data_IF_563067501617
#
_entry.id   IF_563067501617
#
_cell.length_a   1.000
_cell.length_b   1.000
_cell.length_c   1.000
_cell.angle_alpha   90.00
_cell.angle_beta   90.00
_cell.angle_gamma   90.00
#
_symmetry.space_group_name_H-M   'P 1'
#
loop_
_entity.id
_entity.type
_entity.pdbx_description
1 polymer ?
#
# COMPACT_ATOMS: atom_id res chain seq x y z
N UNK A 1 9.32 45.13 -22.07
CA UNK A 1 9.57 44.52 -20.69
C UNK A 1 9.05 43.80 -20.48
N UNK A 2 7.85 44.42 -19.75
CA UNK A 2 6.77 43.62 -18.61
C UNK A 2 6.12 42.27 -19.90
N UNK A 3 6.26 42.13 -21.52
CA UNK A 3 5.91 41.11 -22.17
C UNK A 3 6.58 39.79 -22.42
N UNK A 4 7.98 40.23 -21.63
CA UNK A 4 8.75 39.47 -22.15
C UNK A 4 9.21 38.60 -20.43
N UNK A 5 9.24 39.51 -19.39
CA UNK A 5 8.78 38.74 -18.07
C UNK A 5 8.10 37.78 -17.63
N UNK A 6 6.75 38.21 -17.96
CA UNK A 6 5.46 37.28 -18.39
C UNK A 6 5.68 35.75 -18.65
N UNK A 7 6.07 35.84 -19.75
CA UNK A 7 6.72 34.56 -20.82
C UNK A 7 7.27 33.58 -19.49
N UNK A 8 8.27 34.37 -19.51
CA UNK A 8 9.67 33.81 -18.77
C UNK A 8 8.70 33.07 -17.10
N UNK A 9 8.12 33.61 -16.69
CA UNK A 9 7.38 33.41 -15.17
C UNK A 9 6.20 31.99 -15.80
N UNK A 10 5.73 32.61 -16.64
CA UNK A 10 4.50 30.97 -17.54
C UNK A 10 5.21 29.64 -17.73
N UNK A 11 6.45 30.21 -18.08
CA UNK A 11 7.82 29.02 -18.58
C UNK A 11 7.97 28.26 -17.39
N UNK A 12 8.50 29.10 -16.58
CA UNK A 12 9.37 28.57 -15.13
C UNK A 12 8.07 27.53 -14.10
N UNK A 13 6.75 28.45 -14.23
CA UNK A 13 5.44 27.53 -13.91
C UNK A 13 5.16 26.78 -14.16
N UNK A 14 4.92 26.70 -15.94
CA UNK A 14 5.26 25.67 -16.38
C UNK A 14 5.27 24.37 -16.03
N UNK A 15 7.05 24.39 -16.06
CA UNK A 15 7.89 23.23 -15.72
C UNK A 15 7.70 23.05 -14.24
N UNK A 16 7.55 23.62 -13.37
CA UNK A 16 6.88 23.52 -11.83
C UNK A 16 6.01 22.68 -11.95
N UNK A 17 4.85 23.05 -12.77
CA UNK A 17 3.73 22.57 -12.65
C UNK A 17 3.95 20.85 -13.28
N UNK A 18 4.53 20.81 -14.10
CA UNK A 18 4.39 19.60 -15.08
C UNK A 18 5.59 18.65 -14.11
N UNK A 19 6.54 19.46 -13.14
CA UNK A 19 7.42 18.18 -12.33
C UNK A 19 6.19 17.94 -11.49
N UNK A 20 5.88 18.55 -10.73
CA UNK A 20 4.91 18.26 -9.60
C UNK A 20 3.82 17.39 -10.06
N UNK A 21 3.31 17.42 -10.97
CA UNK A 21 2.44 16.31 -11.53
C UNK A 21 2.85 14.95 -12.09
N UNK A 22 3.93 15.16 -12.46
CA UNK A 22 5.21 13.76 -12.65
C UNK A 22 5.07 12.95 -11.27
N UNK A 23 5.60 14.34 -10.32
CA UNK A 23 5.83 13.53 -8.89
C UNK A 23 4.95 12.43 -8.06
N UNK A 24 3.10 13.74 -8.18
CA UNK A 24 2.28 13.01 -7.82
C UNK A 24 1.82 11.52 -8.59
N UNK A 25 1.59 11.59 -9.90
CA UNK A 25 1.65 10.36 -10.64
C UNK A 25 2.23 9.25 -10.51
N UNK A 26 3.65 9.38 -10.35
CA UNK A 26 4.32 8.47 -9.94
C UNK A 26 4.39 7.90 -8.47
N UNK A 27 4.01 8.70 -7.38
CA UNK A 27 4.15 8.50 -5.84
C UNK A 27 2.38 7.37 -5.80
N UNK A 28 1.15 7.92 -6.82
CA UNK A 28 0.10 7.18 -7.11
C UNK A 28 0.26 5.75 -7.74
N UNK A 29 1.26 5.68 -8.37
CA UNK A 29 1.01 4.42 -9.45
C UNK A 29 2.13 3.24 -8.53
N UNK A 30 3.26 4.14 -7.81
CA UNK A 30 3.64 3.50 -6.90
C UNK A 30 3.10 2.74 -5.68
N UNK A 31 1.77 3.53 -5.14
CA UNK A 31 0.87 2.91 -4.18
C UNK A 31 -0.05 1.82 -4.82
N UNK A 32 -0.42 2.08 -6.17
CA UNK A 32 -1.06 1.05 -6.81
C UNK A 32 -0.85 0.00 -7.15
N UNK A 33 0.66 -0.05 -7.45
CA UNK A 33 1.65 -1.16 -7.67
C UNK A 33 2.12 -1.84 -6.34
N UNK A 34 2.55 -1.29 -5.13
CA UNK A 34 2.28 -1.97 -4.05
C UNK A 34 1.11 -2.85 -3.51
N UNK A 35 -0.14 -2.13 -3.54
CA UNK A 35 -1.69 -2.85 -3.15
C UNK A 35 -1.96 -4.03 -4.10
N UNK A 36 -1.69 -3.68 -5.39
CA UNK A 36 -1.45 -5.01 -5.99
C UNK A 36 -1.09 -6.13 -5.83
N UNK A 37 0.82 -5.87 -5.98
CA UNK A 37 1.46 -6.61 -5.33
C UNK A 37 1.30 -7.45 -3.97
N UNK A 38 0.62 -6.88 -3.27
CA UNK A 38 0.14 -7.23 -1.52
C UNK A 38 -0.67 -8.24 -1.76
N UNK A 39 -1.80 -7.53 -2.54
CA UNK A 39 -3.12 -8.55 -2.92
C UNK A 39 -2.78 -9.53 -3.30
N UNK A 40 -2.14 -9.59 -4.68
CA UNK A 40 -1.82 -11.09 -5.63
C UNK A 40 -0.87 -11.50 -4.42
N UNK A 41 0.34 -11.24 -3.84
CA UNK A 41 0.92 -11.99 -2.70
C UNK A 41 0.20 -13.03 -1.75
N UNK A 42 -0.37 -12.41 -0.98
CA UNK A 42 -1.84 -12.51 -0.31
C UNK A 42 -3.09 -13.28 -1.10
N UNK A 43 -3.35 -13.49 -1.72
CA UNK A 43 -4.06 -14.41 -2.41
C UNK A 43 -3.02 -15.55 -3.12
N UNK A 44 -2.32 -15.78 -3.27
CA UNK A 44 -1.44 -17.33 -3.44
C UNK A 44 -0.80 -17.83 -1.79
N UNK A 45 -0.49 -16.70 -1.10
CA UNK A 45 -0.87 -17.40 0.05
C UNK A 45 -2.01 -18.40 0.67
N UNK A 46 -3.11 -17.79 0.37
CA UNK A 46 -4.23 -18.02 0.76
C UNK A 46 -4.63 -19.27 0.05
N UNK A 47 -4.14 -19.88 -1.41
CA UNK A 47 -4.49 -20.76 -2.55
C UNK A 47 -3.30 -21.79 -1.74
N UNK A 48 -2.11 -21.66 -1.50
CA UNK A 48 -1.49 -22.03 -0.86
C UNK A 48 -1.94 -23.33 0.11
N UNK A 49 -2.68 -22.62 1.36
CA UNK A 49 -3.15 -22.54 2.12
C UNK A 49 -4.44 -23.50 2.65
N UNK A 50 -4.86 -23.47 1.13
CA UNK A 50 -6.29 -23.93 0.59
C UNK A 50 -6.11 -25.34 0.23
N UNK A 51 -4.79 -25.37 -0.70
CA UNK A 51 -4.63 -26.79 -1.30
C UNK A 51 -3.70 -27.70 -0.01
N UNK A 52 -3.11 -27.07 0.83
CA UNK A 52 -2.16 -27.89 2.33
C UNK A 52 -3.63 -28.15 2.44
N UNK A 53 -4.84 -28.01 2.68
CA UNK A 53 -6.23 -27.72 3.71
C UNK A 53 -5.49 -27.80 4.93
N UNK A 54 -4.78 -26.68 5.22
CA UNK A 54 -4.24 -25.96 6.52
C UNK A 54 -5.51 -25.36 6.93
N UNK A 55 -6.62 -24.81 6.81
CA UNK A 55 -7.80 -24.01 7.26
C UNK A 55 -8.54 -25.47 7.95
N UNK A 56 -8.41 -26.44 7.64
CA UNK A 56 -9.26 -27.71 8.58
C UNK A 56 -8.47 -27.67 9.54
N UNK A 57 -7.31 -27.30 10.12
CA UNK A 57 -7.05 -27.22 11.46
C UNK A 57 -7.78 -26.07 12.27
N UNK A 58 -8.66 -25.47 11.55
CA UNK A 58 -9.38 -24.59 12.31
C UNK A 58 -10.94 -25.22 12.69
N UNK A 59 -11.21 -26.64 12.43
CA UNK A 59 -12.54 -26.93 12.28
C UNK A 59 -12.96 -27.07 14.03
N UNK A 60 -11.73 -27.61 14.64
CA UNK A 60 -11.95 -27.41 16.07
C UNK A 60 -12.37 -26.55 17.11
N UNK A 61 -12.19 -25.30 16.11
CA UNK A 61 -12.93 -23.95 16.72
C UNK A 61 -14.67 -23.71 16.74
N UNK A 62 -15.37 -24.80 15.85
CA UNK A 62 -16.48 -25.35 16.14
C UNK A 62 -17.04 -26.35 17.51
N UNK A 63 -16.08 -27.10 18.02
CA UNK A 63 -16.04 -27.98 19.14
C UNK A 63 -16.48 -27.10 20.52
N UNK A 64 -16.59 -28.32 21.22
CA UNK A 64 -16.38 -27.64 22.62
C UNK A 64 -15.60 -26.59 23.29
N UNK A 65 -15.97 -25.55 24.28
CA UNK A 65 -14.46 -24.92 24.88
C UNK A 65 -13.61 -26.00 25.47
N UNK A 66 -13.39 -26.80 25.86
CA UNK A 66 -12.58 -27.83 26.41
C UNK A 66 -12.30 -28.13 25.51
N UNK A 67 -12.38 -28.64 24.29
CA UNK A 67 -11.52 -29.07 23.39
C UNK A 67 -11.19 -28.18 22.21
N UNK A 68 -11.65 -26.93 22.22
CA UNK A 68 -10.70 -25.29 21.85
C UNK A 68 -9.33 -25.32 22.70
N UNK A 69 -9.61 -25.31 23.77
CA UNK A 69 -8.77 -25.00 25.28
C UNK A 69 -7.39 -26.00 24.96
N UNK A 70 -7.78 -27.58 24.83
CA UNK A 70 -6.69 -28.69 24.90
C UNK A 70 -6.06 -28.35 23.51
N UNK A 71 -6.89 -28.17 22.35
CA UNK A 71 -6.34 -28.39 20.83
C UNK A 71 -5.89 -26.93 20.03
N UNK A 72 -6.27 -25.79 20.97
CA UNK A 72 -5.66 -24.65 19.97
C UNK A 72 -3.94 -24.07 20.41
N UNK A 73 -3.47 -24.44 21.59
CA UNK A 73 -1.65 -24.42 20.36
C UNK A 73 -1.56 -25.43 19.93
N UNK A 74 -1.93 -26.51 19.69
CA UNK A 74 -1.17 -27.55 19.41
C UNK A 74 -1.78 -27.02 17.23
N UNK A 75 -2.85 -27.05 16.93
CA UNK A 75 -3.23 -26.35 16.19
C UNK A 75 -2.69 -25.11 15.37
N UNK A 76 -2.89 -24.34 16.61
CA UNK A 76 -1.63 -23.00 15.70
C UNK A 76 -0.53 -22.82 15.58
N UNK A 77 -0.18 -24.07 16.25
CA UNK A 77 1.24 -24.21 15.88
C UNK A 77 2.16 -25.00 14.51
N UNK A 78 0.73 -26.00 14.64
CA UNK A 78 1.11 -26.74 13.32
C UNK A 78 0.80 -25.73 12.05
N UNK A 79 -0.38 -24.89 12.33
CA UNK A 79 -0.70 -23.80 10.85
C UNK A 79 0.21 -22.87 10.38
N UNK A 80 1.22 -22.20 11.69
CA UNK A 80 2.39 -21.43 11.86
C UNK A 80 3.56 -22.11 10.82
N UNK A 81 3.47 -23.62 11.03
CA UNK A 81 4.57 -24.26 10.28
C UNK A 81 4.02 -24.72 8.64
N UNK A 82 2.67 -24.30 8.32
CA UNK A 82 2.43 -24.97 7.15
C UNK A 82 2.90 -23.34 6.40
N UNK A 83 2.52 -22.16 7.27
CA UNK A 83 3.03 -20.95 6.14
C UNK A 83 3.89 -21.14 5.41
N UNK A 84 3.60 -20.42 4.12
CA UNK A 84 4.96 -20.18 3.41
C UNK A 84 5.72 -19.19 3.86
N UNK A 85 6.60 -19.23 4.58
CA UNK A 85 7.40 -18.32 5.20
C UNK A 85 7.95 -17.26 4.48
N UNK A 86 8.62 -17.29 3.29
CA UNK A 86 9.18 -16.49 2.02
C UNK A 86 8.56 -15.17 2.20
N UNK A 87 6.80 -16.32 1.67
CA UNK A 87 5.79 -15.36 1.39
C UNK A 87 5.40 -14.50 2.36
N UNK A 88 5.11 -14.88 3.20
CA UNK A 88 4.88 -14.00 4.52
C UNK A 88 6.18 -13.26 4.80
N UNK A 89 6.95 -13.21 4.90
CA UNK A 89 8.22 -12.48 5.06
C UNK A 89 7.76 -10.67 3.95
N UNK A 90 8.12 -11.49 2.73
CA UNK A 90 7.64 -10.54 1.21
C UNK A 90 6.46 -9.48 1.75
N UNK A 91 5.13 -10.07 2.04
CA UNK A 91 3.76 -9.68 2.36
C UNK A 91 4.15 -8.85 3.69
N UNK A 92 4.74 -8.79 5.21
CA UNK A 92 5.12 -8.17 5.72
C UNK A 92 6.04 -6.68 5.25
N UNK A 93 7.17 -6.98 4.43
CA UNK A 93 7.61 -6.11 3.89
C UNK A 93 7.03 -5.04 3.00
N UNK A 94 6.63 -5.82 2.13
CA UNK A 94 4.94 -4.96 1.31
C UNK A 94 4.24 -4.10 2.40
N UNK A 95 3.93 -4.42 3.74
CA UNK A 95 2.73 -3.50 4.54
C UNK A 95 3.56 -2.75 5.21
N UNK A 96 4.83 -2.78 5.60
CA UNK A 96 5.65 -2.06 6.40
C UNK A 96 5.58 -1.04 4.86
N UNK A 97 5.77 -1.23 4.07
CA UNK A 97 6.30 0.03 3.03
C UNK A 97 5.29 0.76 2.71
N UNK A 98 3.99 0.10 2.56
CA UNK A 98 2.88 0.59 2.70
C UNK A 98 2.41 1.91 3.70
N UNK A 99 2.28 1.26 4.98
CA UNK A 99 2.32 2.22 5.98
C UNK A 99 3.10 3.18 6.13
N UNK A 100 4.55 3.07 5.87
CA UNK A 100 5.66 4.00 5.88
C UNK A 100 5.04 5.14 4.50
N UNK A 101 4.69 4.48 3.22
CA UNK A 101 3.85 5.48 2.57
C UNK A 101 3.28 6.41 2.87
N UNK A 102 1.95 5.86 3.73
CA UNK A 102 0.81 6.32 4.05
C UNK A 102 1.61 7.63 4.72
N UNK A 103 2.47 7.11 5.88
CA UNK A 103 2.55 8.11 6.74
C UNK A 103 3.23 9.46 6.09
N UNK A 104 4.34 9.05 4.77
CA UNK A 104 4.99 10.14 4.28
C UNK A 104 3.88 10.99 3.70
N UNK A 105 3.01 10.65 3.08
CA UNK A 105 2.11 11.07 2.24
C UNK A 105 0.84 11.72 3.44
N UNK A 106 0.87 11.58 4.42
CA UNK A 106 0.03 12.38 5.09
C UNK A 106 0.56 13.64 5.84
N UNK A 107 2.17 13.20 6.11
CA UNK A 107 2.91 14.26 6.45
C UNK A 107 2.99 15.62 5.27
N UNK A 108 2.84 15.33 4.29
CA UNK A 108 3.19 16.06 2.80
C UNK A 108 2.07 16.59 2.63
N UNK A 109 1.00 16.20 2.72
CA UNK A 109 -0.66 16.17 2.42
C UNK A 109 -0.58 17.80 2.38
N UNK A 110 -0.28 18.51 3.12
CA UNK A 110 -0.91 20.50 3.35
C UNK A 110 0.28 20.66 2.11
N UNK A 111 1.51 20.62 1.63
CA UNK A 111 2.31 20.69 0.95
C UNK A 111 1.73 20.53 -0.53
N UNK A 112 0.97 19.31 -0.78
CA UNK A 112 0.62 18.83 -1.92
C UNK A 112 -0.83 19.75 -1.82
N UNK A 113 -1.52 19.71 -1.66
CA UNK A 113 -2.56 20.33 -1.44
C UNK A 113 -2.52 22.00 -1.58
N UNK A 114 -1.38 22.50 -0.77
CA UNK A 114 -1.36 23.85 -1.54
C UNK A 114 -0.98 24.16 -3.38
N UNK A 115 0.29 22.74 -3.43
CA UNK A 115 0.99 23.15 -5.01
C UNK A 115 -0.27 22.89 -5.89
N UNK A 116 -1.12 22.06 -5.46
CA UNK A 116 -2.33 21.26 -6.29
C UNK A 116 -3.52 22.95 -6.72
N UNK A 117 -3.89 23.34 -5.60
CA UNK A 117 -4.44 24.88 -5.05
C UNK A 117 -3.81 25.85 -6.48
N UNK A 118 -2.24 25.84 -6.18
CA UNK A 118 -1.79 27.02 -7.09
C UNK A 118 -2.19 26.95 -8.13
N UNK A 119 -1.63 25.48 -8.70
CA UNK A 119 -1.72 25.17 -10.42
C UNK A 119 -2.95 25.24 -11.15
N UNK A 120 -4.33 24.90 -9.86
CA UNK A 120 -5.35 24.97 -10.61
C UNK A 120 -5.84 26.36 -10.31
N UNK A 121 -5.43 27.63 -9.84
CA UNK A 121 -5.50 28.89 -9.75
C UNK A 121 -4.61 29.53 -11.48
N UNK A 122 -3.57 28.88 -11.70
CA UNK A 122 -2.86 28.84 -12.56
C UNK A 122 -3.57 28.77 -13.91
N UNK A 123 -3.84 27.39 -14.07
CA UNK A 123 -4.74 27.18 -15.29
C UNK A 123 -5.94 27.61 -15.51
N UNK A 124 -6.71 27.93 -14.63
CA UNK A 124 -7.97 28.43 -14.33
C UNK A 124 -8.94 29.59 -14.23
N UNK A 125 -7.48 30.56 -13.60
CA UNK A 125 -7.94 32.32 -13.54
C UNK A 125 -6.38 32.77 -14.54
#
# INVERSE_FOLDING_TARGET
MKKLEEKIIKKIYRMEAEKTIGQIISEVSLAILLFLSSSFIFSVIVEILNEQASFDLFDFLRDDFEIIRENFFNNSLIFVQELPQPLIYILIGLLLTIVWLLYVFTKNFNKIKNKLVLIYKFWFK
#
